data_IF_187904507608
#
_entry.id   IF_187904507608
#
_cell.length_a   1.000
_cell.length_b   1.000
_cell.length_c   1.000
_cell.angle_alpha   90.00
_cell.angle_beta   90.00
_cell.angle_gamma   90.00
#
_symmetry.space_group_name_H-M   'P 1'
#
loop_
_entity.id
_entity.type
_entity.pdbx_description
1 polymer ?
#
# COMPACT_ATOMS: atom_id res chain seq x y z
N UNK A 1 -3.96 0.90 18.72
CA UNK A 1 -3.50 1.86 18.50
C UNK A 1 -2.10 2.81 18.83
N UNK A 2 -1.11 2.88 19.39
CA UNK A 2 -0.35 2.99 20.03
C UNK A 2 1.31 2.73 19.15
N UNK A 3 0.79 1.85 18.04
CA UNK A 3 2.08 1.39 16.86
C UNK A 3 2.35 2.36 15.82
N UNK A 4 1.43 3.07 15.62
CA UNK A 4 1.66 4.06 14.26
C UNK A 4 2.17 5.77 14.28
N UNK A 5 2.26 5.89 16.10
CA UNK A 5 2.28 7.63 16.05
C UNK A 5 3.90 7.63 16.02
N UNK A 6 4.91 6.52 16.19
CA UNK A 6 6.85 6.58 16.24
C UNK A 6 6.95 5.46 15.36
N UNK A 7 6.92 5.38 14.27
CA UNK A 7 8.11 4.39 13.38
C UNK A 7 9.27 4.57 13.73
N UNK A 8 9.65 3.47 13.84
CA UNK A 8 10.98 3.35 14.40
C UNK A 8 11.96 3.75 13.36
N UNK A 9 13.14 4.77 13.54
CA UNK A 9 13.58 5.66 11.72
C UNK A 9 14.35 4.61 11.69
N UNK A 10 15.84 3.96 12.72
CA UNK A 10 16.93 3.70 12.10
C UNK A 10 16.63 2.62 11.49
N UNK A 11 15.98 1.35 11.66
CA UNK A 11 15.49 -0.02 11.68
C UNK A 11 14.26 0.24 10.33
N UNK A 12 13.43 0.60 10.63
CA UNK A 12 12.95 0.70 8.86
C UNK A 12 13.90 1.66 8.29
N UNK A 13 14.77 2.06 7.95
CA UNK A 13 15.58 2.97 6.93
C UNK A 13 16.55 1.42 6.83
N UNK A 14 16.92 0.94 7.36
CA UNK A 14 17.82 -0.51 7.03
C UNK A 14 16.88 -1.78 6.84
N UNK A 15 15.96 -1.87 7.00
CA UNK A 15 15.10 -2.66 6.36
C UNK A 15 14.42 -2.42 4.65
N UNK A 16 14.04 -0.88 4.62
CA UNK A 16 14.42 -0.71 3.24
C UNK A 16 15.72 -0.44 2.05
N UNK A 17 17.11 -0.02 2.98
CA UNK A 17 18.07 -0.53 2.20
C UNK A 17 18.48 -2.06 1.94
N UNK A 18 18.27 -2.63 2.94
CA UNK A 18 18.56 -4.64 3.23
C UNK A 18 17.22 -4.65 1.73
N UNK A 19 15.89 -4.34 1.96
CA UNK A 19 15.49 -5.15 0.84
C UNK A 19 15.57 -3.91 -0.94
N UNK A 20 16.13 -2.98 -1.00
CA UNK A 20 16.41 -2.60 -2.20
C UNK A 20 17.90 -3.53 -2.43
N UNK A 21 18.59 -3.51 -1.58
CA UNK A 21 19.60 -4.22 -2.25
C UNK A 21 19.41 -5.57 -2.71
N UNK A 22 18.47 -6.72 -1.89
CA UNK A 22 17.67 -7.75 -1.74
C UNK A 22 17.07 -7.86 -3.47
N UNK A 23 16.33 -6.93 -3.73
CA UNK A 23 15.68 -6.66 -5.00
C UNK A 23 16.56 -6.30 -6.15
N UNK A 24 17.32 -5.78 -6.08
CA UNK A 24 18.25 -5.41 -6.99
C UNK A 24 19.25 -6.20 -7.42
N UNK A 25 19.78 -7.59 -6.38
CA UNK A 25 20.69 -8.67 -6.54
C UNK A 25 19.32 -10.04 -7.54
N UNK A 26 18.34 -10.11 -7.34
CA UNK A 26 17.26 -10.73 -8.06
C UNK A 26 17.21 -11.95 -7.11
N UNK A 27 16.78 -11.42 -5.55
CA UNK A 27 16.65 -12.46 -4.60
C UNK A 27 15.30 -12.39 -4.81
N UNK A 28 14.10 -13.51 -4.45
CA UNK A 28 13.31 -13.97 -4.77
C UNK A 28 12.14 -12.85 -3.70
N UNK A 29 11.85 -12.22 -3.50
CA UNK A 29 11.64 -11.06 -2.76
C UNK A 29 10.22 -9.94 -3.23
N UNK A 30 9.59 -10.00 -2.25
CA UNK A 30 8.22 -8.93 -2.81
C UNK A 30 8.54 -7.51 -2.42
N UNK A 31 8.52 -6.53 -3.02
CA UNK A 31 8.35 -5.12 -3.11
C UNK A 31 7.22 -4.19 -1.70
N UNK A 32 6.02 -5.50 -1.54
CA UNK A 32 5.36 -4.73 -0.57
C UNK A 32 5.64 -4.16 0.72
N UNK A 33 6.11 -4.97 1.30
CA UNK A 33 6.66 -4.75 3.01
C UNK A 33 7.49 -3.50 2.97
N UNK A 34 8.46 -3.68 2.45
CA UNK A 34 9.91 -2.64 2.21
C UNK A 34 8.72 -1.27 2.00
N UNK A 35 8.19 -1.23 0.53
CA UNK A 35 7.70 0.29 0.08
C UNK A 35 6.66 0.78 1.11
N UNK A 36 5.90 -0.30 1.64
CA UNK A 36 4.89 0.10 3.04
C UNK A 36 5.11 0.58 4.22
N UNK A 37 6.66 -0.18 4.46
CA UNK A 37 7.35 0.17 5.99
C UNK A 37 8.45 1.71 5.55
N UNK A 38 8.65 1.98 4.41
CA UNK A 38 9.58 2.98 4.20
C UNK A 38 8.48 4.40 3.79
N UNK A 39 7.19 4.30 3.20
CA UNK A 39 6.71 5.01 3.22
C UNK A 39 5.79 5.59 4.59
N UNK A 40 5.60 4.38 5.54
CA UNK A 40 4.98 5.07 6.42
C UNK A 40 6.04 5.67 7.23
N UNK A 41 7.31 5.37 7.51
CA UNK A 41 8.11 6.28 8.31
C UNK A 41 8.68 7.45 7.47
N UNK A 42 7.94 7.83 6.22
CA UNK A 42 7.73 9.08 5.29
C UNK A 42 6.85 9.63 6.01
N UNK A 43 5.44 9.05 6.07
CA UNK A 43 4.58 9.57 6.40
C UNK A 43 4.52 10.07 8.03
N UNK A 44 5.30 9.58 9.22
CA UNK A 44 5.24 9.66 10.23
C UNK A 44 6.22 10.60 10.30
N UNK A 45 7.65 11.08 9.70
CA UNK A 45 8.03 12.13 9.56
C UNK A 45 7.07 13.73 9.06
N UNK A 46 6.26 13.24 8.48
CA UNK A 46 5.51 14.42 8.03
C UNK A 46 4.34 14.91 8.65
N UNK A 47 3.70 13.80 9.28
CA UNK A 47 2.99 13.97 10.42
C UNK A 47 2.98 14.66 11.68
N UNK A 48 4.51 14.07 11.83
CA UNK A 48 5.50 15.23 13.20
C UNK A 48 5.88 16.52 12.86
N UNK A 49 5.96 16.68 11.76
CA UNK A 49 6.13 18.28 10.94
C UNK A 49 5.16 19.37 11.26
N UNK A 50 3.81 18.50 10.49
CA UNK A 50 2.30 18.94 10.28
C UNK A 50 1.97 19.83 11.82
N UNK A 51 1.16 21.39 11.58
CA UNK A 51 0.54 22.05 12.50
C UNK A 51 -0.18 21.21 13.12
N UNK A 52 0.01 21.31 14.11
CA UNK A 52 -0.99 21.23 15.32
C UNK A 52 -2.38 21.38 14.93
N UNK A 53 -2.71 22.83 14.22
CA UNK A 53 -3.77 23.53 13.98
C UNK A 53 -5.10 22.79 13.04
N UNK A 54 -3.94 21.34 12.16
CA UNK A 54 -4.98 20.36 11.29
C UNK A 54 -5.79 19.50 12.27
N UNK A 55 -5.31 19.21 13.08
CA UNK A 55 -6.28 18.35 14.29
C UNK A 55 -5.97 16.87 13.32
N UNK A 56 -5.10 16.52 13.01
CA UNK A 56 -4.63 15.08 12.31
C UNK A 56 -4.09 14.37 12.93
N UNK A 57 -4.17 13.25 13.34
CA UNK A 57 -3.23 12.41 14.27
C UNK A 57 -2.73 11.69 13.40
N UNK A 58 -1.18 11.66 13.45
CA UNK A 58 -0.09 11.51 13.15
C UNK A 58 -0.08 10.41 12.13
N UNK A 59 -0.94 8.79 13.10
CA UNK A 59 -1.88 7.88 12.50
C UNK A 59 -2.01 7.64 11.58
N UNK A 60 -2.84 8.84 11.29
CA UNK A 60 -4.22 8.88 9.95
C UNK A 60 -2.81 9.33 8.77
N UNK A 61 -1.38 9.84 9.14
CA UNK A 61 -0.71 10.55 7.96
C UNK A 61 -0.07 9.70 7.44
N UNK A 62 0.31 8.53 8.86
CA UNK A 62 1.23 7.26 8.47
C UNK A 62 0.10 6.50 7.34
N UNK A 63 -1.12 6.06 8.31
CA UNK A 63 -2.00 5.48 7.32
C UNK A 63 -1.95 6.03 5.34
N UNK A 64 -2.37 7.06 5.53
CA UNK A 64 -2.51 7.77 4.01
C UNK A 64 -1.22 7.13 3.34
N UNK A 65 0.32 7.53 3.88
CA UNK A 65 1.05 7.27 3.11
C UNK A 65 1.48 5.73 3.22
N UNK A 66 1.06 5.00 3.30
CA UNK A 66 1.28 3.58 4.16
C UNK A 66 0.13 3.21 2.35
N UNK A 67 -1.12 3.63 2.41
CA UNK A 67 -1.78 3.14 1.42
C UNK A 67 -1.09 3.67 0.01
N UNK A 68 -0.50 5.44 -0.29
CA UNK A 68 0.22 5.47 -1.39
C UNK A 68 1.22 4.71 -1.67
N UNK A 69 2.20 4.68 -0.62
CA UNK A 69 3.42 3.42 -0.90
C UNK A 69 2.76 1.97 -1.88
N UNK A 70 1.87 1.35 -0.78
CA UNK A 70 0.80 0.78 -1.60
C UNK A 70 0.89 0.66 -2.92
N UNK A 71 -0.21 1.52 -3.03
CA UNK A 71 -1.07 2.40 -4.18
C UNK A 71 -0.16 2.16 -5.44
N UNK A 72 1.07 2.80 -4.83
CA UNK A 72 2.54 2.87 -6.58
C UNK A 72 3.41 1.66 -6.57
N UNK A 73 3.04 0.84 -5.57
CA UNK A 73 3.81 -0.39 -6.30
C UNK A 73 2.35 -1.02 -6.93
N UNK A 74 1.52 -1.34 -6.39
CA UNK A 74 0.20 -2.28 -7.85
C UNK A 74 -0.11 -1.89 -8.61
N UNK A 75 -0.35 -0.10 -8.57
CA UNK A 75 -1.49 0.58 -9.67
C UNK A 75 -2.80 0.29 -8.97
N UNK A 76 -3.10 -0.09 -7.70
CA UNK A 76 -4.34 -0.62 -7.63
C UNK A 76 -4.87 0.39 -6.39
N UNK A 77 -5.20 1.30 -6.53
CA UNK A 77 -5.73 2.57 -5.15
C UNK A 77 -6.53 2.45 -4.82
N UNK A 78 -7.60 1.76 -4.65
CA UNK A 78 -8.71 0.99 -4.46
C UNK A 78 -8.17 -0.46 -3.12
N UNK A 79 -8.00 -0.96 -4.12
CA UNK A 79 -7.16 -2.35 -3.20
C UNK A 79 -6.00 -1.77 -1.76
N UNK A 80 -5.39 -0.85 -2.35
CA UNK A 80 -4.34 -0.31 -1.03
C UNK A 80 -5.22 0.15 -0.17
N UNK A 81 -6.25 1.27 -0.26
CA UNK A 81 -6.62 2.13 0.49
C UNK A 81 -7.71 0.97 1.26
N UNK A 82 -8.14 0.12 0.65
CA UNK A 82 -8.87 -1.41 1.57
C UNK A 82 -8.14 -2.01 2.41
N UNK A 83 -6.90 -2.21 2.33
CA UNK A 83 -6.25 -2.96 2.33
C UNK A 83 -5.34 -2.06 3.89
N UNK A 84 -5.23 -1.19 3.57
CA UNK A 84 -4.24 -0.22 4.61
C UNK A 84 -6.01 0.31 5.89
N UNK A 85 -6.82 0.60 5.26
CA UNK A 85 -7.83 1.12 6.08
C UNK A 85 -7.76 0.12 7.40
N UNK A 86 -8.55 -1.40 6.60
CA UNK A 86 -8.36 -2.29 7.45
C UNK A 86 -7.32 -3.09 8.57
N UNK A 87 -6.37 -2.58 7.88
CA UNK A 87 -5.09 -3.42 9.18
C UNK A 87 -4.53 -1.89 9.87
N UNK A 88 -5.04 -0.97 9.41
CA UNK A 88 -4.40 0.31 10.41
C UNK A 88 -5.51 0.82 11.67
N UNK A 89 -7.16 0.35 11.04
CA UNK A 89 -8.14 1.12 11.81
C UNK A 89 -9.01 -0.01 12.17
N UNK A 90 -8.83 -1.32 11.35
CA UNK A 90 -10.52 -2.13 11.95
C UNK A 90 -11.41 -2.05 11.88
N UNK A 91 -12.41 -1.94 12.47
CA UNK A 91 -13.76 -1.69 12.86
C UNK A 91 -14.02 -0.21 12.65
N UNK A 92 -13.09 0.89 12.48
CA UNK A 92 -13.02 2.41 12.11
C UNK A 92 -12.70 2.52 10.54
N UNK A 93 -11.78 1.68 10.14
CA UNK A 93 -12.12 1.72 8.50
C UNK A 93 -12.48 2.67 7.69
N UNK A 94 -14.22 2.15 7.26
CA UNK A 94 -14.78 3.05 6.94
C UNK A 94 -14.57 4.69 7.17
N UNK A 95 -14.73 5.03 8.14
CA UNK A 95 -14.68 6.25 8.31
C UNK A 95 -13.38 7.15 8.16
N UNK A 96 -12.34 6.71 7.46
CA UNK A 96 -11.09 6.78 7.18
C UNK A 96 -10.55 6.61 5.50
N UNK A 97 -12.01 5.91 5.27
CA UNK A 97 -11.62 5.44 3.71
C UNK A 97 -11.52 6.68 2.30
N UNK A 98 -12.10 7.33 2.37
CA UNK A 98 -11.86 8.56 1.51
C UNK A 98 -10.80 9.08 1.40
N UNK A 99 -9.86 10.22 2.75
CA UNK A 99 -8.63 10.13 2.46
C UNK A 99 -7.34 9.52 2.39
N UNK A 100 -7.88 7.96 2.63
CA UNK A 100 -7.09 7.04 1.74
C UNK A 100 -6.62 6.91 0.28
N UNK A 101 -8.19 6.70 -0.01
CA UNK A 101 -8.37 6.63 -1.53
C UNK A 101 -7.64 7.81 -2.17
N UNK A 102 -7.85 8.88 -2.07
CA UNK A 102 -7.08 10.28 -2.18
C UNK A 102 -5.82 9.87 -2.23
N UNK A 103 -4.95 9.83 -1.05
CA UNK A 103 -3.71 9.73 -1.08
C UNK A 103 -3.34 8.34 -2.05
N UNK A 104 -3.70 7.19 -2.28
CA UNK A 104 -3.61 5.87 -2.93
C UNK A 104 -3.80 6.60 -4.30
N UNK A 105 -4.58 7.38 -4.78
CA UNK A 105 -4.70 8.03 -6.40
C UNK A 105 -3.83 8.70 -6.64
N UNK A 106 -3.47 9.90 -5.68
CA UNK A 106 -2.52 10.75 -5.87
C UNK A 106 -1.33 9.96 -6.42
N UNK A 107 -0.49 9.19 -5.46
CA UNK A 107 0.79 8.19 -5.29
C UNK A 107 0.40 7.39 -7.32
N UNK A 108 -0.18 7.06 -7.66
CA UNK A 108 -0.58 6.36 -8.98
C UNK A 108 -0.67 7.37 -9.52
N UNK A 109 -1.56 8.69 -9.43
CA UNK A 109 -1.00 9.67 -10.81
C UNK A 109 0.67 10.40 -10.87
N UNK A 110 0.99 10.70 -9.64
CA UNK A 110 2.02 10.74 -9.82
C UNK A 110 3.08 9.76 -10.39
N UNK A 111 2.85 8.29 -10.35
CA UNK A 111 3.68 7.25 -10.81
C UNK A 111 3.14 7.12 -12.08
N UNK A 112 2.05 7.40 -13.11
CA UNK A 112 1.82 7.65 -14.56
C UNK A 112 2.68 9.00 -15.13
N UNK A 113 2.46 9.83 -14.11
CA UNK A 113 3.61 10.93 -14.92
C UNK A 113 4.95 11.25 -14.78
N UNK A 114 5.46 10.04 -14.15
CA UNK A 114 6.85 9.25 -13.89
C UNK A 114 7.30 8.22 -15.37
N UNK A 115 6.14 8.19 -15.94
CA UNK A 115 5.79 7.17 -17.23
C UNK A 115 5.94 5.77 -16.79
N UNK A 116 5.74 5.18 -15.76
CA UNK A 116 5.44 3.29 -15.39
C UNK A 116 3.95 3.58 -15.91
N UNK A 117 3.17 3.88 -16.90
CA UNK A 117 1.95 3.71 -16.89
C UNK A 117 1.26 2.24 -17.26
N UNK A 118 2.23 1.00 -17.41
CA UNK A 118 1.88 -0.04 -18.02
C UNK A 118 1.54 -0.45 -16.79
N UNK A 119 0.45 -2.09 -17.45
CA UNK A 119 -0.01 -2.46 -16.26
C UNK A 119 1.07 -4.00 -16.01
N UNK A 120 0.94 -3.85 -14.54
CA UNK A 120 2.05 -4.33 -13.78
C UNK A 120 1.86 -6.06 -14.13
N UNK A 121 0.67 -7.06 -14.29
CA UNK A 121 0.16 -8.32 -14.72
C UNK A 121 -0.59 -7.91 -16.08
N UNK A 122 -0.12 -8.16 -17.19
CA UNK A 122 -0.57 -8.29 -18.59
C UNK A 122 -1.69 -9.44 -18.40
N UNK A 123 -3.34 -9.62 -18.38
CA UNK A 123 -3.50 -10.77 -18.08
C UNK A 123 -4.15 -11.48 -19.29
N UNK A 124 -3.88 -12.57 -19.93
CA UNK A 124 -3.75 -13.59 -20.87
C UNK A 124 -5.37 -13.49 -21.62
N UNK A 125 -5.58 -13.06 -22.80
CA UNK A 125 -7.03 -13.04 -23.30
C UNK A 125 -7.71 -14.70 -23.04
N UNK A 126 -7.50 -14.99 -21.45
CA UNK A 126 -8.20 -16.52 -20.97
C UNK A 126 -9.62 -16.50 -21.21
N UNK A 127 -10.80 -16.39 -22.14
CA UNK A 127 -12.42 -16.57 -21.32
C UNK A 127 -12.68 -17.54 -20.57
N UNK A 128 -12.87 -17.01 -19.60
CA UNK A 128 -13.17 -17.69 -18.54
C UNK A 128 -14.69 -17.91 -18.05
N UNK A 129 -15.23 -19.54 -18.60
CA UNK A 129 -16.46 -20.34 -18.94
C UNK A 129 -16.87 -20.13 -17.66
N UNK A 130 -17.87 -18.71 -17.27
CA UNK A 130 -18.81 -19.53 -16.17
C UNK A 130 -19.60 -20.51 -15.95
N UNK A 131 -19.03 -21.53 -16.16
CA UNK A 131 -19.70 -23.19 -15.71
C UNK A 131 -19.33 -23.60 -13.98
N UNK A 132 -20.02 -24.29 -13.78
CA UNK A 132 -20.58 -24.55 -12.75
C UNK A 132 -19.06 -25.71 -12.17
N UNK A 133 -18.37 -26.51 -12.90
CA UNK A 133 -17.37 -27.24 -12.99
C UNK A 133 -16.34 -26.12 -12.50
N UNK A 134 -16.23 -25.05 -13.75
CA UNK A 134 -15.07 -24.14 -13.80
C UNK A 134 -15.08 -23.49 -12.16
N UNK A 135 -16.26 -22.89 -11.56
CA UNK A 135 -16.47 -22.35 -10.47
C UNK A 135 -15.78 -23.15 -9.39
N UNK A 136 -16.34 -24.57 -9.54
CA UNK A 136 -16.06 -25.55 -8.34
C UNK A 136 -14.76 -25.85 -8.29
N UNK A 137 -14.17 -26.05 -9.00
CA UNK A 137 -12.71 -26.17 -9.35
C UNK A 137 -12.10 -24.79 -8.54
N UNK A 138 -12.62 -24.02 -9.07
CA UNK A 138 -11.63 -22.61 -8.95
C UNK A 138 -11.66 -22.47 -7.01
N UNK A 139 -13.42 -22.88 -6.66
CA UNK A 139 -13.18 -22.45 -5.27
C UNK A 139 -12.31 -23.82 -4.48
N UNK A 140 -12.12 -24.66 -5.25
CA UNK A 140 -10.87 -26.13 -4.46
C UNK A 140 -9.61 -25.58 -4.87
N UNK A 141 -9.21 -24.97 -5.69
CA UNK A 141 -8.20 -24.33 -5.45
C UNK A 141 -7.96 -23.51 -5.05
N UNK A 142 -8.70 -22.37 -4.85
CA UNK A 142 -8.15 -20.93 -4.18
C UNK A 142 -8.91 -20.82 -2.84
N UNK A 143 -9.24 -21.77 -2.41
CA UNK A 143 -9.27 -21.75 -0.69
C UNK A 143 -8.62 -22.71 -0.22
#
# INVERSE_FOLDING_TARGET
NARLDAVPTRTSLFRALSSIASIGSGASIGKEGPMVQLSALCGSAIGRLLPASLNLKNSDVVAMAAAAGLASVYHAPLASAIFVAEIAFGISALQRLIPLIIAAATAVMTMWTLGFRSALYPLADANFAMDLSSLLMTGVIGL
#
